data_IF_485896573688
#
_entry.id   IF_485896573688
#
_cell.length_a   1.000
_cell.length_b   1.000
_cell.length_c   1.000
_cell.angle_alpha   90.00
_cell.angle_beta   90.00
_cell.angle_gamma   90.00
#
_symmetry.space_group_name_H-M   'P 1'
#
loop_
_entity.id
_entity.type
_entity.pdbx_description
1 polymer ?
#
# COMPACT_ATOMS: atom_id res chain seq x y z
N UNK A 1 -11.76 -12.48 10.81
CA UNK A 1 -10.99 -12.34 10.12
C UNK A 1 -10.79 -14.08 9.09
N UNK A 2 -10.53 -14.48 8.54
CA UNK A 2 -10.79 -15.58 7.70
C UNK A 2 -9.49 -16.92 8.34
N UNK A 3 -9.11 -17.44 8.36
CA UNK A 3 -8.49 -18.48 8.99
C UNK A 3 -7.06 -18.79 8.52
N UNK A 4 -7.00 -17.89 7.27
CA UNK A 4 -5.54 -17.67 6.32
C UNK A 4 -5.18 -16.76 6.04
N UNK A 5 -5.99 -15.47 6.90
CA UNK A 5 -5.58 -13.85 6.54
C UNK A 5 -4.21 -13.67 7.63
N UNK A 6 -3.74 -14.11 8.75
CA UNK A 6 -3.14 -13.83 9.21
C UNK A 6 -1.69 -14.71 9.19
N UNK A 7 -1.59 -15.40 7.86
CA UNK A 7 -0.50 -15.94 7.17
C UNK A 7 0.33 -14.67 5.93
N UNK A 8 -1.01 -14.14 5.87
CA UNK A 8 -0.51 -12.57 4.70
C UNK A 8 -0.02 -11.27 5.85
N UNK A 9 0.42 -11.64 7.24
CA UNK A 9 1.08 -10.28 8.27
C UNK A 9 1.94 -11.37 8.43
N UNK A 10 3.37 -10.31 8.86
CA UNK A 10 4.35 -10.29 9.14
C UNK A 10 4.79 -9.83 10.86
N UNK A 11 4.78 -10.57 12.08
CA UNK A 11 4.86 -10.48 13.04
C UNK A 11 6.31 -9.05 13.41
N UNK A 12 5.82 -8.02 14.06
CA UNK A 12 6.39 -6.65 13.62
C UNK A 12 7.50 -6.42 14.45
N UNK A 13 7.20 -7.54 15.86
CA UNK A 13 8.57 -8.05 16.67
C UNK A 13 9.51 -9.04 16.18
N UNK A 14 9.15 -9.63 14.97
CA UNK A 14 10.37 -10.53 13.73
C UNK A 14 11.18 -9.83 12.88
N UNK A 15 12.16 -10.22 13.05
CA UNK A 15 12.93 -9.68 11.88
C UNK A 15 12.38 -9.61 10.65
N UNK A 16 12.81 -8.15 9.63
CA UNK A 16 11.52 -7.61 8.69
C UNK A 16 12.43 -8.85 7.47
N UNK A 17 11.76 -9.43 6.40
CA UNK A 17 12.25 -9.58 5.52
C UNK A 17 12.06 -8.73 4.16
N UNK A 18 13.16 -9.07 2.94
CA UNK A 18 13.25 -7.83 2.06
C UNK A 18 11.84 -7.57 1.05
N UNK A 19 10.82 -8.66 1.15
CA UNK A 19 10.02 -9.06 0.44
C UNK A 19 8.67 -8.44 1.48
N UNK A 20 9.24 -7.79 2.67
CA UNK A 20 8.01 -7.51 3.60
C UNK A 20 7.24 -6.04 2.87
N UNK A 21 6.27 -5.55 3.11
CA UNK A 21 5.89 -4.30 2.37
C UNK A 21 4.97 -3.13 4.15
N UNK A 22 5.57 -2.30 3.88
CA UNK A 22 4.84 -1.62 5.19
C UNK A 22 3.27 -1.10 4.88
N UNK A 23 2.51 -1.86 5.93
CA UNK A 23 1.19 -1.29 6.26
C UNK A 23 0.98 -0.24 7.81
N UNK A 24 0.63 0.93 6.57
CA UNK A 24 0.28 1.93 7.56
C UNK A 24 -1.24 2.19 7.78
N UNK A 25 -1.21 1.69 8.88
CA UNK A 25 -3.12 1.52 8.94
C UNK A 25 -3.95 3.04 9.50
N UNK A 26 -3.88 3.54 9.00
CA UNK A 26 -4.92 5.03 8.64
C UNK A 26 -5.74 5.28 9.76
N UNK A 27 -6.18 5.87 10.99
CA UNK A 27 -6.89 6.41 11.62
C UNK A 27 -7.90 7.71 10.84
N UNK A 28 -8.75 7.75 10.71
CA UNK A 28 -9.20 9.31 10.42
C UNK A 28 -9.05 10.58 10.96
N UNK A 29 -8.68 11.64 10.78
CA UNK A 29 -8.01 12.71 12.01
C UNK A 29 -6.81 12.22 12.54
N UNK A 30 -6.23 11.19 12.73
CA UNK A 30 -5.15 10.87 13.29
C UNK A 30 -4.17 11.42 12.69
N UNK A 31 -3.76 12.57 12.09
CA UNK A 31 -2.31 13.07 11.51
C UNK A 31 -2.20 11.96 9.90
N UNK A 32 -3.01 11.32 9.62
CA UNK A 32 -2.04 10.18 8.29
C UNK A 32 -1.70 11.41 7.46
N UNK A 33 -2.35 12.64 6.89
CA UNK A 33 -1.03 13.33 5.90
C UNK A 33 0.14 13.74 6.24
N UNK A 34 0.40 13.66 7.77
CA UNK A 34 1.79 14.13 7.69
C UNK A 34 2.55 12.99 8.03
N UNK A 35 1.82 11.69 8.49
CA UNK A 35 2.68 10.66 8.41
C UNK A 35 3.15 10.06 6.62
N UNK A 36 2.01 10.66 5.82
CA UNK A 36 2.31 10.42 4.20
C UNK A 36 3.00 11.61 4.06
N UNK A 37 3.53 12.98 4.11
CA UNK A 37 4.38 13.57 3.39
C UNK A 37 5.57 13.18 4.25
N UNK A 38 5.92 12.68 5.37
CA UNK A 38 7.21 12.67 6.36
C UNK A 38 7.38 11.08 5.17
N UNK A 39 6.84 10.63 4.95
CA UNK A 39 7.18 9.05 3.57
C UNK A 39 7.54 9.55 2.04
N UNK A 40 6.46 10.48 2.24
CA UNK A 40 7.31 11.76 0.56
C UNK A 40 8.58 12.15 0.68
N UNK A 41 8.37 13.06 1.76
CA UNK A 41 10.11 13.45 1.92
C UNK A 41 11.18 12.39 2.04
N UNK A 42 10.95 11.01 2.49
CA UNK A 42 11.79 9.79 2.31
C UNK A 42 12.01 9.35 1.11
N UNK A 43 11.22 10.02 -0.15
CA UNK A 43 11.17 9.27 -1.26
C UNK A 43 10.91 8.15 -1.74
N UNK A 44 9.60 7.70 -0.69
CA UNK A 44 9.44 6.20 -0.66
C UNK A 44 8.34 6.11 -1.64
N UNK A 45 8.01 4.95 -2.21
CA UNK A 45 6.84 4.90 -3.09
C UNK A 45 5.54 4.77 -2.15
N UNK A 46 4.71 5.29 -2.49
CA UNK A 46 3.55 4.76 -1.98
C UNK A 46 2.15 4.60 -2.32
N UNK A 47 1.50 3.53 -2.08
CA UNK A 47 -0.02 3.32 -2.30
C UNK A 47 -0.86 3.94 -1.54
N UNK A 48 -1.82 5.38 -1.96
CA UNK A 48 -2.73 5.80 -1.21
C UNK A 48 -3.20 6.79 -2.09
N UNK A 49 -4.45 7.38 -1.87
CA UNK A 49 -4.99 8.70 -2.19
C UNK A 49 -5.58 8.75 -3.84
N UNK A 50 -6.95 8.30 -3.92
CA UNK A 50 -7.08 8.45 -5.39
C UNK A 50 -7.15 9.70 -6.06
N UNK A 51 -7.33 10.58 -5.37
CA UNK A 51 -6.80 12.12 -5.78
C UNK A 51 -5.40 12.37 -6.58
N UNK A 52 -4.12 11.32 -6.48
CA UNK A 52 -3.30 11.31 -6.53
C UNK A 52 -3.14 10.11 -7.77
N UNK A 53 -3.90 9.31 -8.16
CA UNK A 53 -3.57 8.76 -9.40
C UNK A 53 -4.13 8.82 -10.47
N UNK A 54 -4.45 10.31 -11.01
CA UNK A 54 -4.67 11.32 -11.79
C UNK A 54 -4.15 10.84 -13.24
N UNK A 55 -5.28 10.03 -14.12
CA UNK A 55 -4.53 9.56 -15.61
C UNK A 55 -4.89 8.30 -15.63
N UNK A 56 -4.39 7.30 -14.13
CA UNK A 56 -4.06 5.63 -14.44
C UNK A 56 -5.46 5.01 -14.11
N UNK A 57 -6.26 5.37 -14.23
CA UNK A 57 -8.03 4.83 -14.21
C UNK A 57 -7.00 3.08 -15.02
N UNK A 58 -6.71 3.77 -15.96
CA UNK A 58 -6.90 2.36 -17.40
C UNK A 58 -5.71 1.30 -17.71
N UNK A 59 -4.99 1.53 -16.55
CA UNK A 59 -3.93 0.94 -16.09
C UNK A 59 -4.30 -0.33 -16.13
N UNK A 60 -3.17 -1.58 -16.57
CA UNK A 60 -4.05 -2.90 -16.16
C UNK A 60 -2.94 -3.39 -15.52
N UNK A 61 -1.39 -3.16 -14.87
CA UNK A 61 -0.66 -3.35 -14.24
C UNK A 61 -0.45 -2.14 -13.59
N UNK A 62 0.38 -2.67 -11.94
CA UNK A 62 1.39 -1.96 -10.89
C UNK A 62 2.33 -0.89 -11.86
N UNK A 63 2.57 0.46 -11.85
CA UNK A 63 3.16 0.99 -12.33
C UNK A 63 3.85 2.48 -11.11
N UNK A 64 4.91 2.51 -11.38
CA UNK A 64 5.67 3.38 -10.23
C UNK A 64 5.18 5.18 -11.45
N UNK A 65 4.71 6.04 -10.57
CA UNK A 65 4.54 7.32 -11.17
C UNK A 65 4.71 8.50 -10.26
N UNK A 66 5.12 9.92 -10.93
CA UNK A 66 5.81 10.73 -10.25
C UNK A 66 5.12 11.69 -10.35
N UNK A 67 4.82 12.49 -9.00
CA UNK A 67 3.69 14.04 -9.41
C UNK A 67 4.54 15.09 -9.27
N UNK A 68 4.08 16.26 -9.39
CA UNK A 68 4.62 17.49 -10.10
C UNK A 68 5.63 18.08 -8.54
N UNK A 69 5.60 17.35 -7.74
CA UNK A 69 6.59 17.74 -6.23
C UNK A 69 7.91 16.32 -6.45
N UNK A 70 7.66 15.47 -7.45
CA UNK A 70 8.93 14.58 -7.23
C UNK A 70 8.69 13.19 -6.65
N UNK A 71 7.61 13.14 -5.53
CA UNK A 71 7.31 12.03 -5.08
C UNK A 71 6.88 10.99 -5.44
N UNK A 72 6.93 10.00 -5.15
CA UNK A 72 6.33 8.03 -5.84
C UNK A 72 5.74 7.80 -5.45
N UNK A 73 4.45 7.42 -6.26
CA UNK A 73 3.50 6.74 -5.78
C UNK A 73 3.18 5.79 -6.93
N UNK A 74 2.60 4.23 -6.26
CA UNK A 74 1.63 3.72 -7.41
C UNK A 74 0.44 3.98 -7.93
N UNK A 75 0.07 3.77 -9.28
CA UNK A 75 -1.21 3.78 -9.81
C UNK A 75 -2.54 3.01 -8.56
N UNK A 76 -2.51 2.74 -7.95
CA UNK A 76 -3.45 2.22 -6.41
C UNK A 76 -3.75 2.54 -5.49
N UNK A 77 -5.09 3.07 -4.97
CA UNK A 77 -5.43 3.92 -3.95
C UNK A 77 -5.96 2.93 -2.49
N UNK A 78 -5.12 2.52 -2.00
CA UNK A 78 -5.31 1.72 -0.32
C UNK A 78 -6.13 1.92 0.05
N UNK A 79 -6.92 3.09 -0.10
CA UNK A 79 -7.42 4.31 0.83
C UNK A 79 -8.84 4.04 0.85
N UNK A 80 -9.11 3.30 -0.80
CA UNK A 80 -10.32 3.05 -0.64
C UNK A 80 -10.39 1.40 -1.02
N UNK A 81 -11.91 1.19 -1.16
CA UNK A 81 -11.98 -0.41 -1.31
C UNK A 81 -11.95 -1.01 -2.29
N UNK A 82 -11.93 0.26 -3.50
CA UNK A 82 -12.49 -0.62 -4.96
C UNK A 82 -10.81 -0.28 -5.24
N UNK A 83 -9.94 0.61 -4.79
CA UNK A 83 -8.59 0.18 -4.93
C UNK A 83 -7.76 -0.49 -4.12
N UNK A 84 -8.54 -1.28 -3.09
CA UNK A 84 -7.61 -2.44 -2.49
C UNK A 84 -7.80 -3.73 -3.42
N UNK A 85 -9.19 -3.36 -3.63
CA UNK A 85 -9.19 -4.97 -5.34
C UNK A 85 -8.06 -4.53 -5.87
N UNK A 86 -8.25 -3.51 -6.92
CA UNK A 86 -7.21 -3.12 -7.54
C UNK A 86 -5.93 -3.41 -7.12
N UNK A 87 -5.40 -3.08 -6.05
CA UNK A 87 -4.14 -3.65 -5.67
C UNK A 87 -4.10 -5.66 -5.74
N UNK A 88 -4.86 -5.99 -5.48
CA UNK A 88 -5.38 -7.54 -5.43
C UNK A 88 -5.16 -8.02 -6.69
N UNK A 89 -5.91 -7.36 -7.69
CA UNK A 89 -6.02 -7.90 -8.99
C UNK A 89 -4.52 -7.58 -10.30
N UNK A 90 -4.13 -6.97 -9.62
CA UNK A 90 -2.50 -6.13 -10.09
C UNK A 90 -1.60 -6.76 -9.29
N UNK A 91 -1.33 -7.41 -7.78
CA UNK A 91 -0.23 -8.06 -7.26
C UNK A 91 0.26 -7.27 -7.17
N UNK A 92 -0.24 -6.21 -5.74
CA UNK A 92 0.81 -4.66 -5.63
C UNK A 92 1.67 -5.29 -4.94
N UNK A 93 1.72 -6.42 -3.68
CA UNK A 93 2.28 -7.01 -2.54
C UNK A 93 3.95 -7.80 -3.30
N UNK A 94 3.35 -9.01 -4.11
CA UNK A 94 4.08 -9.37 -5.48
C UNK A 94 4.95 -8.60 -6.18
N UNK A 95 4.48 -7.35 -6.72
CA UNK A 95 5.44 -5.99 -7.42
C UNK A 95 6.43 -5.83 -6.91
N UNK A 96 6.44 -5.47 -5.58
CA UNK A 96 7.61 -5.20 -5.22
C UNK A 96 8.55 -3.72 -5.56
N UNK A 97 7.24 -2.90 -5.98
CA UNK A 97 6.52 -1.61 -6.03
C UNK A 97 6.48 -0.54 -5.38
N UNK A 98 5.89 -1.23 -4.18
CA UNK A 98 5.55 -0.44 -3.19
C UNK A 98 6.09 -0.55 -1.74
N UNK A 99 6.87 0.72 -1.70
CA UNK A 99 7.26 0.73 0.05
C UNK A 99 6.36 0.88 1.24
N UNK A 100 5.58 1.48 1.05
CA UNK A 100 4.18 1.93 2.01
C UNK A 100 2.78 1.87 1.56
N UNK A 101 2.03 1.06 2.03
CA UNK A 101 0.15 1.56 1.83
C UNK A 101 -0.16 1.76 2.70
N UNK A 102 -0.83 2.46 2.54
CA UNK A 102 -2.16 3.41 3.36
C UNK A 102 -3.89 2.91 3.50
N UNK A 103 -4.06 2.56 4.73
CA UNK A 103 -5.50 2.53 4.08
C UNK A 103 -6.20 2.38 5.66
N UNK A 104 -7.49 2.82 5.86
CA UNK A 104 -8.35 2.76 7.03
C UNK A 104 -8.79 1.32 6.85
N UNK A 105 -8.73 0.36 6.08
CA UNK A 105 -9.76 -0.46 5.79
C UNK A 105 -8.52 -2.08 6.03
N UNK A 106 -8.20 -1.96 7.96
CA UNK A 106 -6.90 -2.58 8.18
C UNK A 106 -7.08 -4.38 7.02
N UNK A 107 -8.46 -4.85 7.64
CA UNK A 107 -8.99 -6.28 7.35
C UNK A 107 -9.42 -6.29 6.16
N UNK A 108 -9.68 -5.75 5.02
CA UNK A 108 -9.47 -5.81 3.83
C UNK A 108 -8.16 -5.91 2.84
N UNK A 109 -6.99 -5.27 3.61
CA UNK A 109 -6.15 -4.63 2.73
C UNK A 109 -5.26 -5.65 3.14
N UNK A 110 -5.43 -6.92 4.14
CA UNK A 110 -4.81 -7.79 4.17
C UNK A 110 -4.48 -8.65 3.45
N UNK A 111 -5.67 -9.15 2.67
CA UNK A 111 -6.15 -9.80 1.19
C UNK A 111 -4.85 -9.36 0.16
N UNK A 112 -4.26 -8.40 0.01
CA UNK A 112 -3.23 -7.54 -0.71
C UNK A 112 -1.97 -8.08 -0.57
N UNK A 113 -1.80 -9.06 0.19
CA UNK A 113 -0.67 -9.27 0.76
C UNK A 113 -0.89 -11.27 0.82
N UNK A 114 0.52 -11.96 0.54
CA UNK A 114 0.68 -13.10 0.41
C UNK A 114 1.54 -13.43 1.71
N UNK A 115 1.63 -15.13 1.95
CA UNK A 115 2.79 -15.39 2.65
C UNK A 115 3.89 -15.23 2.61
N UNK A 116 4.66 -15.21 1.44
CA UNK A 116 5.80 -14.92 0.63
C UNK A 116 5.73 -13.43 0.77
N UNK A 117 4.89 -12.15 0.76
CA UNK A 117 4.82 -11.14 0.91
C UNK A 117 4.03 -10.52 1.42
N UNK A 118 4.66 -10.32 2.89
CA UNK A 118 3.62 -9.86 4.31
C UNK A 118 3.64 -8.73 4.01
N UNK A 119 2.22 -8.08 4.71
CA UNK A 119 2.36 -6.91 5.05
C UNK A 119 2.68 -6.54 6.48
N UNK A 120 2.85 -5.95 7.01
CA UNK A 120 3.61 -5.28 8.28
C UNK A 120 2.87 -4.03 8.65
#
# INVERSE_FOLDING_TARGET
LPVNTALNLGDVSSPISPTDTALYWHIPKASGSSVKSYYSCMRLVQASDASEVGGHEQDTSIQIWENAGGYKHVNVDTSRQDGIQKAIDFGLAESGLVDIAFTMFSGAAVSMFSPQHKGR
#
